data_IF_989010430556
#
_entry.id   IF_989010430556
#
_cell.length_a   1.000
_cell.length_b   1.000
_cell.length_c   1.000
_cell.angle_alpha   90.00
_cell.angle_beta   90.00
_cell.angle_gamma   90.00
#
_symmetry.space_group_name_H-M   'P 1'
#
loop_
_entity.id
_entity.type
_entity.pdbx_description
1 polymer ?
#
# COMPACT_ATOMS: atom_id res chain seq x y z
N UNK A 1 6.08 15.83 29.65
CA UNK A 1 6.76 14.93 28.11
C UNK A 1 5.75 14.54 27.26
N UNK A 2 6.61 15.04 26.01
CA UNK A 2 5.48 14.96 24.86
C UNK A 2 6.12 13.81 24.25
N UNK A 3 5.25 13.05 23.27
CA UNK A 3 5.69 12.14 22.01
C UNK A 3 5.71 12.84 20.85
N UNK A 4 7.06 12.51 20.56
CA UNK A 4 7.39 12.87 19.02
C UNK A 4 7.09 12.11 17.89
N UNK A 5 6.79 12.32 17.12
CA UNK A 5 6.34 12.16 15.80
C UNK A 5 6.80 12.60 14.54
N UNK A 6 7.64 11.62 13.58
CA UNK A 6 8.03 12.00 12.42
C UNK A 6 7.28 11.50 11.39
N UNK A 7 6.72 12.34 10.26
CA UNK A 7 5.89 11.36 8.94
C UNK A 7 6.92 11.77 7.94
N UNK A 8 7.59 10.77 7.37
CA UNK A 8 8.40 11.11 5.82
C UNK A 8 7.07 11.03 4.72
N UNK A 9 6.66 12.48 4.12
CA UNK A 9 5.93 11.69 2.65
C UNK A 9 7.04 11.63 1.54
N UNK A 10 6.72 10.64 -0.01
CA UNK A 10 7.41 10.40 -0.71
C UNK A 10 6.45 10.73 -2.00
N UNK A 11 7.35 11.40 -3.12
CA UNK A 11 6.93 11.39 -4.30
C UNK A 11 6.01 10.01 -4.93
N UNK A 12 4.47 10.20 -5.49
CA UNK A 12 4.34 9.34 -6.04
C UNK A 12 5.10 8.51 -6.74
N UNK A 13 4.50 6.72 -6.60
CA UNK A 13 5.14 5.77 -8.06
C UNK A 13 4.33 5.71 -8.85
N UNK A 14 4.78 5.24 -9.77
CA UNK A 14 3.61 4.42 -11.10
C UNK A 14 3.69 3.34 -11.34
N UNK A 15 2.72 2.87 -11.48
CA UNK A 15 2.60 1.39 -11.71
C UNK A 15 3.81 0.67 -13.86
N UNK A 16 3.65 1.49 -14.27
CA UNK A 16 3.73 1.12 -15.79
C UNK A 16 5.10 0.71 -15.70
N UNK A 17 5.46 -0.35 -16.48
CA UNK A 17 7.07 -0.61 -16.76
C UNK A 17 7.93 0.65 -17.05
N UNK A 18 7.42 1.27 -17.82
CA UNK A 18 7.94 3.07 -18.72
C UNK A 18 8.43 3.23 -17.53
N UNK A 19 7.79 3.63 -16.36
CA UNK A 19 8.37 4.38 -15.43
C UNK A 19 8.85 3.93 -14.42
N UNK A 20 9.63 2.66 -14.69
CA UNK A 20 10.36 1.93 -13.91
C UNK A 20 12.04 2.77 -13.21
N UNK A 21 11.94 3.79 -14.52
CA UNK A 21 13.56 4.52 -14.48
C UNK A 21 13.27 5.56 -12.79
N UNK A 22 12.38 5.97 -13.46
CA UNK A 22 11.66 6.93 -12.45
C UNK A 22 11.19 6.68 -11.40
N UNK A 23 10.64 5.47 -11.55
CA UNK A 23 10.85 4.87 -9.19
C UNK A 23 11.79 4.65 -9.22
N UNK A 24 12.87 3.67 -9.69
CA UNK A 24 14.59 3.45 -9.29
C UNK A 24 15.22 5.07 -8.64
N UNK A 25 14.72 5.90 -9.52
CA UNK A 25 14.95 7.07 -9.14
C UNK A 25 14.83 7.72 -8.00
N UNK A 26 13.36 7.64 -7.73
CA UNK A 26 12.56 8.21 -6.15
C UNK A 26 13.22 6.95 -5.55
N UNK A 27 12.99 6.29 -5.52
CA UNK A 27 12.95 5.26 -4.83
C UNK A 27 14.83 5.55 -3.98
N UNK A 28 15.56 5.55 -5.08
CA UNK A 28 17.18 5.33 -4.55
C UNK A 28 17.19 7.24 -3.59
N UNK A 29 16.65 7.86 -4.08
CA UNK A 29 16.46 9.37 -3.10
C UNK A 29 15.89 8.95 -2.16
N UNK A 30 14.72 8.28 -2.12
CA UNK A 30 14.14 7.76 -0.53
C UNK A 30 14.44 7.17 0.34
N UNK A 31 15.30 6.01 -0.05
CA UNK A 31 16.59 5.57 0.96
C UNK A 31 17.56 5.63 1.44
N UNK A 32 18.35 7.38 0.23
CA UNK A 32 19.12 7.79 1.06
C UNK A 32 19.00 8.72 1.86
N UNK A 33 18.06 9.27 1.44
CA UNK A 33 17.17 10.38 2.67
C UNK A 33 16.90 9.66 4.20
N UNK A 34 16.56 8.54 3.75
CA UNK A 34 16.22 7.63 5.82
C UNK A 34 17.31 6.60 5.89
N UNK A 35 18.22 7.19 5.50
CA UNK A 35 19.73 5.85 5.80
C UNK A 35 20.34 6.27 6.99
N UNK A 36 20.50 7.47 7.42
CA UNK A 36 20.36 7.74 8.61
C UNK A 36 19.83 7.79 9.80
N UNK A 37 18.53 7.64 9.51
CA UNK A 37 16.99 7.63 10.42
C UNK A 37 16.36 6.64 9.69
N UNK A 38 16.22 5.70 9.86
CA UNK A 38 15.27 4.82 9.12
C UNK A 38 14.00 4.51 10.25
N UNK A 39 12.97 4.99 8.75
CA UNK A 39 11.42 4.96 9.42
C UNK A 39 11.25 3.45 10.41
N UNK A 40 10.37 3.44 11.54
CA UNK A 40 9.91 2.51 12.54
C UNK A 40 8.78 1.84 11.50
N UNK A 41 7.89 2.41 11.05
CA UNK A 41 6.85 1.55 10.23
C UNK A 41 7.22 2.31 8.30
N UNK A 42 6.46 1.41 7.67
CA UNK A 42 6.20 1.99 6.53
C UNK A 42 4.92 1.48 6.04
N UNK A 43 4.04 2.65 5.12
CA UNK A 43 3.16 2.46 4.74
C UNK A 43 2.90 2.14 3.25
N UNK A 44 2.81 1.72 2.44
CA UNK A 44 1.98 1.86 1.12
C UNK A 44 0.55 2.01 1.23
N UNK A 45 0.62 3.33 0.69
CA UNK A 45 -1.18 3.60 0.23
C UNK A 45 -1.07 3.82 -1.16
N UNK A 46 -2.89 2.90 -1.81
CA UNK A 46 -2.92 3.09 -2.86
C UNK A 46 -3.98 2.07 -3.32
N UNK A 47 -5.74 2.59 -3.11
CA UNK A 47 -6.14 2.23 -3.63
C UNK A 47 -6.42 1.21 -5.12
N UNK A 48 -5.91 2.13 -5.80
CA UNK A 48 -5.87 1.86 -7.04
C UNK A 48 -4.50 0.43 -7.87
N UNK A 49 -4.21 0.31 -6.76
CA UNK A 49 -2.84 -0.81 -6.98
C UNK A 49 -3.79 -2.26 -6.88
N UNK A 50 -5.21 -2.26 -6.84
CA UNK A 50 -5.43 -3.79 -6.72
C UNK A 50 -6.75 -4.36 -8.14
N UNK A 51 -6.64 -3.43 -9.22
CA UNK A 51 -7.49 -3.95 -10.30
C UNK A 51 -6.81 -4.46 -10.86
N UNK A 52 -5.12 -4.68 -11.00
CA UNK A 52 -4.61 -5.36 -11.79
C UNK A 52 -3.32 -5.28 -11.24
N UNK A 53 -3.25 -6.40 -10.19
CA UNK A 53 -2.17 -6.21 -9.79
C UNK A 53 -0.81 -6.87 -10.01
N UNK A 54 -1.11 -7.60 -11.06
CA UNK A 54 0.33 -7.89 -11.77
C UNK A 54 0.79 -6.55 -12.17
N UNK A 55 0.30 -5.48 -13.06
CA UNK A 55 0.98 -4.48 -13.19
C UNK A 55 1.92 -3.72 -11.99
N UNK A 56 1.77 -3.96 -11.29
CA UNK A 56 2.39 -3.27 -9.88
C UNK A 56 2.83 -4.45 -9.51
N UNK A 57 3.53 -5.96 -10.10
CA UNK A 57 4.81 -6.63 -9.04
C UNK A 57 5.83 -5.74 -10.00
N UNK A 58 6.29 -5.40 -11.16
CA UNK A 58 7.75 -4.82 -11.13
C UNK A 58 7.84 -3.51 -10.59
N UNK A 59 7.20 -2.77 -9.93
CA UNK A 59 7.13 -1.85 -8.91
C UNK A 59 7.55 -2.53 -7.27
N UNK A 60 6.96 -3.42 -6.54
CA UNK A 60 6.84 -3.97 -5.84
C UNK A 60 7.99 -4.74 -5.51
N UNK A 61 8.76 -5.35 -6.39
CA UNK A 61 10.44 -6.11 -6.92
C UNK A 61 11.27 -5.16 -6.69
N UNK A 62 10.98 -3.94 -7.25
CA UNK A 62 11.88 -2.47 -7.51
C UNK A 62 12.14 -1.63 -6.07
N UNK A 63 10.64 -1.82 -5.38
CA UNK A 63 11.02 -1.59 -3.77
C UNK A 63 11.75 -2.28 -2.93
N UNK A 64 11.84 -4.07 -3.54
CA UNK A 64 12.18 -5.11 -2.71
C UNK A 64 13.89 -4.90 -2.75
N UNK A 65 14.09 -4.92 -4.51
CA UNK A 65 15.70 -4.71 -4.73
C UNK A 65 16.28 -3.44 -3.97
N UNK A 66 15.49 -2.38 -4.00
CA UNK A 66 16.18 -0.75 -3.35
C UNK A 66 16.48 -0.98 -1.62
N UNK A 67 15.44 -1.18 -1.07
CA UNK A 67 15.12 -1.45 0.31
C UNK A 67 15.30 -2.83 1.37
N UNK A 68 16.08 -3.88 0.15
CA UNK A 68 16.01 -5.23 1.12
C UNK A 68 14.33 -5.58 1.21
N UNK A 69 14.60 -7.07 1.44
CA UNK A 69 13.22 -7.10 1.95
C UNK A 69 12.62 -7.20 3.26
N UNK A 70 13.43 -6.21 3.95
CA UNK A 70 12.96 -6.24 5.39
C UNK A 70 12.24 -5.08 5.71
N UNK A 71 12.27 -4.06 4.52
CA UNK A 71 10.88 -3.34 4.14
C UNK A 71 9.46 -3.50 4.50
N UNK A 72 9.32 -4.79 4.02
CA UNK A 72 7.93 -5.57 4.32
C UNK A 72 7.58 -6.18 5.47
N UNK A 73 8.59 -5.79 6.73
CA UNK A 73 8.51 -6.68 7.99
C UNK A 73 7.66 -5.69 9.34
N UNK A 74 7.95 -4.51 8.52
CA UNK A 74 7.17 -3.05 9.47
C UNK A 74 6.21 -2.21 9.02
N UNK A 75 5.61 -2.90 7.21
CA UNK A 75 5.17 -2.44 6.19
C UNK A 75 4.00 -2.35 6.93
N UNK A 76 2.91 -1.30 6.63
CA UNK A 76 1.30 -1.18 7.07
C UNK A 76 0.76 -1.25 5.23
N UNK A 77 -0.36 -1.55 5.02
CA UNK A 77 -0.75 -1.47 4.01
C UNK A 77 -2.08 -0.59 3.47
N UNK A 78 -2.17 0.68 3.41
CA UNK A 78 -3.00 1.40 3.03
C UNK A 78 -4.10 1.34 2.07
N UNK A 79 -4.98 1.27 2.15
CA UNK A 79 -6.35 1.07 1.04
C UNK A 79 -7.23 2.27 1.29
N UNK A 80 -6.60 3.26 0.52
CA UNK A 80 -7.73 4.67 0.58
C UNK A 80 -9.07 4.20 0.16
N UNK A 81 -10.01 5.50 -0.31
CA UNK A 81 -11.39 5.41 -0.55
C UNK A 81 -11.88 4.47 -0.18
N UNK A 82 -11.78 3.77 1.42
CA UNK A 82 -12.63 2.85 1.93
C UNK A 82 -14.25 3.14 2.36
N UNK A 83 -14.78 4.68 2.39
CA UNK A 83 -16.21 4.48 2.31
C UNK A 83 -16.99 4.45 0.68
N UNK A 84 -15.82 3.70 -0.17
CA UNK A 84 -16.08 3.73 -1.87
C UNK A 84 -17.61 2.49 -1.83
N UNK A 85 -18.31 2.33 -2.71
CA UNK A 85 -19.01 0.93 -2.54
C UNK A 85 -18.29 -0.10 -3.77
N UNK A 86 -18.65 -1.15 -3.42
CA UNK A 86 -17.95 -2.20 -4.18
C UNK A 86 -18.22 -2.19 -5.77
N UNK A 87 -17.85 -2.90 -6.37
CA UNK A 87 -18.08 -3.03 -7.53
C UNK A 87 -19.72 -3.76 -7.75
N UNK A 88 -20.34 -4.09 -8.71
CA UNK A 88 -21.44 -4.62 -8.98
C UNK A 88 -20.85 -6.35 -9.17
N UNK A 89 -21.02 -7.17 -8.82
CA UNK A 89 -20.74 -8.66 -9.24
C UNK A 89 -20.94 -9.20 -10.73
N UNK A 90 -20.63 -10.43 -10.68
CA UNK A 90 -20.84 -10.60 -11.84
C UNK A 90 -22.44 -10.60 -12.43
N UNK A 91 -22.96 -11.07 -11.82
CA UNK A 91 -24.43 -11.47 -11.71
C UNK A 91 -25.18 -9.93 -11.59
N UNK A 92 -24.76 -8.92 -11.06
CA UNK A 92 -25.75 -8.14 -10.20
C UNK A 92 -26.22 -7.88 -8.92
N UNK A 93 -24.88 -8.77 -8.28
CA UNK A 93 -25.36 -9.68 -6.76
C UNK A 93 -23.77 -8.38 -6.11
N UNK A 94 -24.30 -7.34 -5.83
CA UNK A 94 -23.83 -6.26 -5.12
C UNK A 94 -22.42 -7.23 -4.39
N UNK A 95 -21.33 -7.71 -4.44
CA UNK A 95 -20.12 -8.09 -3.28
C UNK A 95 -20.26 -7.35 -2.01
N UNK A 96 -20.93 -7.94 -0.94
CA UNK A 96 -20.99 -7.23 0.51
C UNK A 96 -19.69 -7.03 0.65
N UNK A 97 -19.19 -5.84 1.22
CA UNK A 97 -18.32 -4.72 1.68
C UNK A 97 -16.85 -5.40 2.12
N UNK A 98 -17.25 -6.25 3.10
CA UNK A 98 -16.31 -7.43 3.50
C UNK A 98 -15.57 -8.26 2.67
N UNK A 99 -16.31 -9.02 1.88
CA UNK A 99 -16.05 -9.89 1.04
C UNK A 99 -14.96 -8.70 -0.14
N UNK A 100 -15.31 -7.74 -0.07
CA UNK A 100 -14.70 -6.58 -0.99
C UNK A 100 -13.26 -6.22 -0.67
N UNK A 101 -13.65 -6.16 0.56
CA UNK A 101 -12.21 -5.58 1.48
C UNK A 101 -11.54 -6.81 1.61
N UNK A 102 -11.77 -8.00 2.07
CA UNK A 102 -11.33 -9.34 2.36
C UNK A 102 -10.26 -9.71 1.26
N UNK A 103 -10.66 -9.95 0.22
CA UNK A 103 -10.41 -10.09 -1.61
C UNK A 103 -9.07 -9.04 -2.01
N UNK A 104 -9.48 -7.33 -1.79
CA UNK A 104 -8.10 -6.73 -1.74
C UNK A 104 -7.35 -6.56 -1.13
N UNK A 105 -7.54 -7.32 0.02
CA UNK A 105 -6.51 -7.28 1.23
C UNK A 105 -5.31 -8.61 0.79
N UNK A 106 -6.29 -9.65 0.59
CA UNK A 106 -5.58 -10.83 0.30
C UNK A 106 -4.62 -10.73 -0.70
N UNK A 107 -5.05 -9.88 -2.25
CA UNK A 107 -4.45 -9.74 -3.22
C UNK A 107 -3.36 -9.41 -2.84
N UNK A 108 -3.15 -7.83 -2.26
CA UNK A 108 -1.64 -7.39 -2.11
C UNK A 108 -0.72 -7.80 -1.22
N UNK A 109 -1.65 -8.61 -0.12
CA UNK A 109 -0.37 -9.30 0.96
C UNK A 109 0.11 -10.27 0.19
N UNK A 110 -0.63 -11.65 -0.93
CA UNK A 110 -0.26 -11.83 -2.01
C UNK A 110 0.98 -11.76 -2.34
N UNK A 111 0.66 -10.29 -3.33
CA UNK A 111 2.03 -9.84 -3.90
C UNK A 111 3.23 -9.49 -3.30
N UNK A 112 2.99 -8.24 -2.38
CA UNK A 112 3.92 -8.46 -1.13
C UNK A 112 4.57 -9.47 -0.75
N UNK A 113 4.44 -10.68 -0.34
CA UNK A 113 4.98 -11.88 -0.16
C UNK A 113 5.88 -12.64 -1.35
N UNK A 114 5.33 -11.99 -2.81
CA UNK A 114 6.08 -12.89 -3.91
C UNK A 114 6.83 -12.15 -3.84
N UNK A 115 6.80 -10.53 -4.20
CA UNK A 115 8.31 -9.42 -4.31
C UNK A 115 9.37 -9.86 -3.00
N UNK A 116 8.51 -10.37 -2.05
CA UNK A 116 9.72 -10.07 -0.75
C UNK A 116 10.37 -11.15 -0.90
N UNK A 117 9.74 -12.47 -1.60
CA UNK A 117 10.46 -14.14 -1.12
C UNK A 117 10.12 -14.70 -0.11
N UNK A 118 9.43 -14.12 0.92
CA UNK A 118 8.71 -14.81 2.12
C UNK A 118 7.29 -15.05 2.10
N UNK A 119 7.02 -16.66 1.89
CA UNK A 119 5.49 -16.41 2.13
C UNK A 119 5.17 -16.36 3.42
N UNK A 120 5.61 -16.51 4.59
CA UNK A 120 5.05 -16.38 5.41
C UNK A 120 4.62 -14.64 6.27
N UNK A 121 4.88 -13.96 5.14
CA UNK A 121 4.80 -12.17 5.42
C UNK A 121 2.80 -12.17 5.61
N UNK A 122 2.80 -11.06 6.42
CA UNK A 122 1.14 -10.96 6.53
C UNK A 122 1.05 -9.43 7.05
N UNK A 123 1.56 -8.69 6.15
CA UNK A 123 1.26 -6.90 6.31
C UNK A 123 -0.39 -6.96 6.87
N UNK A 124 -0.64 -6.10 7.97
CA UNK A 124 -1.91 -5.79 8.40
C UNK A 124 -2.39 -4.62 7.71
N UNK A 125 -3.49 -4.74 7.64
CA UNK A 125 -4.13 -3.71 6.22
C UNK A 125 -5.17 -2.66 6.94
N UNK A 126 -4.84 -1.56 7.09
CA UNK A 126 -5.58 -0.26 7.19
C UNK A 126 -6.54 0.36 5.87
N UNK A 127 -7.75 0.65 6.38
CA UNK A 127 -8.84 1.10 5.41
C UNK A 127 -8.67 2.35 5.92
N UNK A 128 -8.74 3.02 4.82
CA UNK A 128 -8.46 4.97 4.87
C UNK A 128 -9.92 5.68 4.38
N UNK A 129 -10.43 6.39 4.73
CA UNK A 129 -10.87 7.36 3.81
C UNK A 129 -10.35 8.76 4.52
N UNK A 130 -10.08 9.43 3.42
CA UNK A 130 -9.32 10.80 3.31
C UNK A 130 -10.79 12.07 2.75
N UNK A 131 -11.24 11.74 2.03
CA UNK A 131 -12.42 12.19 1.39
C UNK A 131 -13.36 13.31 2.54
N UNK A 132 -13.14 14.63 2.44
CA UNK A 132 -13.88 15.46 3.41
C UNK A 132 -15.75 14.90 3.86
N UNK A 133 -16.17 14.53 3.10
CA UNK A 133 -17.90 13.87 3.18
C UNK A 133 -17.62 12.21 3.69
N UNK A 134 -16.69 11.97 4.35
CA UNK A 134 -15.83 10.93 4.94
C UNK A 134 -17.67 11.31 5.73
N UNK A 135 -18.48 9.43 6.79
CA UNK A 135 -19.45 9.23 7.57
C UNK A 135 -18.47 9.55 8.59
N UNK A 136 -19.30 10.84 9.61
CA UNK A 136 -18.65 10.32 10.94
C UNK A 136 -19.24 9.43 12.01
N UNK A 137 -18.99 9.04 12.98
CA UNK A 137 -19.71 8.75 13.73
C UNK A 137 -20.39 9.50 14.44
N UNK A 138 -21.45 9.23 16.13
CA UNK A 138 -22.22 10.17 16.81
C UNK A 138 -21.30 11.04 17.50
N UNK A 139 -20.40 10.65 17.41
CA UNK A 139 -18.93 11.82 18.24
C UNK A 139 -17.95 13.18 17.26
N UNK A 140 -19.01 12.93 15.65
CA UNK A 140 -18.40 13.66 14.96
C UNK A 140 -16.49 12.89 14.71
#
# INVERSE_FOLDING_TARGET
QGIKVRVIDTPGLLPSGSDQLKNKKILKSVRDFIKKNPPDYYILIGWSIITDIFAHMPLLRTITDIFGASIWFNAIVGLTHAASAPPDGPNDTASSYDMFVRQRSHVIQQAIRQAAGDTRLMNPVALVENHSACRTNRAG
#
